data_IF_925836503444
#
_entry.id   IF_925836503444
#
_cell.length_a   1.000
_cell.length_b   1.000
_cell.length_c   1.000
_cell.angle_alpha   90.00
_cell.angle_beta   90.00
_cell.angle_gamma   90.00
#
_symmetry.space_group_name_H-M   'P 1'
#
loop_
_entity.id
_entity.type
_entity.pdbx_description
1 polymer ?
#
# COMPACT_ATOMS: atom_id res chain seq x y z
N UNK A 1 -17.35 0.43 -31.02
CA UNK A 1 -18.78 0.61 -30.96
C UNK A 1 -19.06 -0.72 -29.90
N UNK A 2 -19.32 -1.16 -28.77
CA UNK A 2 -19.13 -1.94 -28.06
C UNK A 2 -20.73 -2.51 -27.20
N UNK A 3 -21.45 -3.42 -27.43
CA UNK A 3 -23.11 -3.45 -27.30
C UNK A 3 -22.88 -3.86 -25.62
N UNK A 4 -23.99 -2.73 -24.78
CA UNK A 4 -24.20 -2.88 -23.45
C UNK A 4 -24.91 -4.75 -23.25
N UNK A 5 -24.31 -5.47 -22.64
CA UNK A 5 -24.87 -6.68 -22.00
C UNK A 5 -25.34 -7.17 -20.63
N UNK A 6 -24.96 -6.30 -19.93
CA UNK A 6 -25.29 -5.99 -18.40
C UNK A 6 -25.04 -4.64 -17.94
N UNK A 7 -26.71 -4.58 -17.20
CA UNK A 7 -26.62 -3.14 -15.97
C UNK A 7 -26.57 -3.63 -14.77
N UNK A 8 -25.94 -4.21 -13.90
CA UNK A 8 -25.81 -4.22 -12.11
C UNK A 8 -25.55 -3.36 -11.70
N UNK A 9 -27.11 -2.55 -10.76
CA UNK A 9 -26.78 -1.47 -9.68
C UNK A 9 -26.53 -1.87 -8.17
N UNK A 10 -25.22 -1.96 -7.60
CA UNK A 10 -25.40 -2.56 -6.29
C UNK A 10 -24.41 -1.30 -5.58
N UNK A 11 -25.35 -1.26 -4.23
CA UNK A 11 -24.57 0.02 -3.12
C UNK A 11 -24.13 1.31 -4.00
N UNK A 12 -25.11 2.00 -4.57
CA UNK A 12 -24.69 3.00 -5.36
C UNK A 12 -23.55 2.76 -6.56
N UNK A 13 -23.29 2.35 -7.06
CA UNK A 13 -22.68 1.89 -8.49
C UNK A 13 -23.27 0.97 -9.52
N UNK A 14 -23.27 1.52 -10.18
CA UNK A 14 -23.57 0.68 -11.54
C UNK A 14 -22.57 0.11 -11.77
N UNK A 15 -22.54 -0.91 -12.33
CA UNK A 15 -21.88 -2.37 -13.02
C UNK A 15 -22.42 -2.54 -14.48
N UNK A 16 -21.47 -1.95 -16.04
CA UNK A 16 -21.87 -1.92 -17.04
C UNK A 16 -20.97 -3.30 -17.46
N UNK A 17 -21.55 -3.84 -18.55
CA UNK A 17 -20.80 -4.83 -19.09
C UNK A 17 -20.71 -4.98 -20.18
N UNK A 18 -20.10 -5.33 -21.31
CA UNK A 18 -20.20 -4.68 -22.83
C UNK A 18 -19.53 -6.03 -23.45
N UNK A 19 -19.92 -6.45 -24.65
CA UNK A 19 -19.61 -7.95 -25.37
C UNK A 19 -17.85 -7.69 -26.02
N UNK A 20 -17.34 -7.02 -26.36
CA UNK A 20 -16.14 -7.06 -26.40
C UNK A 20 -15.28 -5.69 -25.78
N UNK A 21 -15.54 -4.99 -24.85
CA UNK A 21 -14.90 -4.03 -23.75
C UNK A 21 -14.66 -4.22 -22.18
N UNK A 22 -14.01 -4.13 -21.39
CA UNK A 22 -13.90 -3.88 -20.46
C UNK A 22 -15.42 -3.42 -19.57
N UNK A 23 -15.45 -3.94 -18.18
CA UNK A 23 -16.41 -3.98 -17.30
C UNK A 23 -16.46 -2.72 -16.87
N UNK A 24 -17.37 -1.40 -16.77
CA UNK A 24 -16.84 -0.78 -16.25
C UNK A 24 -17.86 0.03 -14.98
N UNK A 25 -17.16 0.80 -13.85
CA UNK A 25 -18.10 1.20 -12.90
C UNK A 25 -18.24 2.42 -13.03
N UNK A 26 -19.91 2.93 -12.96
CA UNK A 26 -19.90 4.33 -12.52
C UNK A 26 -20.35 4.74 -11.32
N UNK A 27 -20.09 5.51 -10.58
CA UNK A 27 -21.69 5.88 -9.59
C UNK A 27 -22.51 6.22 -10.04
N UNK A 28 -23.79 5.53 -9.19
CA UNK A 28 -25.69 5.64 -9.31
C UNK A 28 -25.87 7.26 -9.94
N UNK A 29 -25.22 8.28 -9.10
CA UNK A 29 -25.85 9.73 -9.36
C UNK A 29 -25.33 10.04 -10.54
N UNK A 30 -24.03 9.40 -11.63
CA UNK A 30 -23.59 10.77 -12.15
C UNK A 30 -24.14 8.92 -13.86
N UNK A 31 -23.96 7.83 -13.52
CA UNK A 31 -25.22 6.69 -13.97
C UNK A 31 -26.62 7.45 -14.47
N UNK A 32 -27.12 7.75 -13.33
CA UNK A 32 -28.83 8.13 -13.61
C UNK A 32 -28.25 9.54 -14.30
N UNK A 33 -27.61 10.18 -14.98
CA UNK A 33 -27.29 11.61 -15.71
C UNK A 33 -27.19 10.93 -16.90
N UNK A 34 -26.22 9.87 -17.25
CA UNK A 34 -25.88 9.18 -18.48
C UNK A 34 -26.56 7.43 -18.88
N UNK A 35 -27.47 7.54 -18.39
CA UNK A 35 -27.92 6.08 -18.54
C UNK A 35 -27.85 5.53 -19.64
N UNK A 36 -27.49 4.25 -19.13
CA UNK A 36 -27.52 3.19 -20.70
C UNK A 36 -28.17 2.19 -20.34
N UNK A 37 -29.33 1.41 -21.42
CA UNK A 37 -29.54 0.48 -21.18
C UNK A 37 -28.80 -1.25 -21.66
N UNK A 38 -29.58 -2.44 -21.89
CA UNK A 38 -28.91 -3.34 -22.25
C UNK A 38 -29.44 -3.40 -23.47
N UNK A 39 -28.77 -3.73 -24.49
CA UNK A 39 -28.51 -3.41 -26.02
C UNK A 39 -28.38 -2.63 -26.70
N UNK A 40 -27.76 -1.31 -26.07
CA UNK A 40 -26.95 0.24 -26.40
C UNK A 40 -26.35 -0.24 -26.99
N UNK A 41 -25.70 0.57 -28.51
CA UNK A 41 -24.63 0.11 -28.60
C UNK A 41 -23.99 1.67 -28.33
N UNK A 42 -22.68 1.65 -27.66
CA UNK A 42 -21.64 2.49 -26.77
C UNK A 42 -20.54 2.64 -27.60
N UNK A 43 -20.27 4.19 -27.69
CA UNK A 43 -18.38 4.29 -27.49
C UNK A 43 -17.98 3.89 -26.20
N UNK A 44 -17.38 3.13 -25.87
CA UNK A 44 -17.19 3.14 -24.22
C UNK A 44 -15.61 4.00 -24.28
N UNK A 45 -15.24 4.32 -24.78
CA UNK A 45 -14.12 5.35 -24.01
C UNK A 45 -14.77 6.83 -24.25
N UNK A 46 -15.29 7.05 -25.24
CA UNK A 46 -16.46 8.42 -25.39
C UNK A 46 -17.14 8.47 -24.19
N UNK A 47 -18.06 7.69 -23.50
CA UNK A 47 -19.23 7.34 -23.09
C UNK A 47 -18.07 7.57 -21.49
N UNK A 48 -17.20 7.00 -21.24
CA UNK A 48 -16.46 7.08 -20.21
C UNK A 48 -15.40 8.34 -19.99
N UNK A 49 -14.94 9.11 -21.23
CA UNK A 49 -15.20 10.44 -21.07
C UNK A 49 -15.93 11.64 -20.65
N UNK A 50 -17.27 11.59 -20.78
CA UNK A 50 -18.36 11.70 -20.58
C UNK A 50 -18.41 12.05 -19.11
N UNK A 51 -18.74 11.14 -18.47
CA UNK A 51 -18.87 10.64 -17.49
C UNK A 51 -17.38 11.18 -16.65
N UNK A 52 -16.39 11.01 -16.94
CA UNK A 52 -15.35 11.40 -16.10
C UNK A 52 -15.32 13.32 -15.91
N UNK A 53 -16.12 13.93 -16.83
CA UNK A 53 -16.07 15.55 -16.90
C UNK A 53 -17.26 15.52 -15.30
N UNK A 54 -18.20 14.64 -15.95
CA UNK A 54 -19.11 14.96 -14.80
C UNK A 54 -18.55 14.38 -13.35
N UNK A 55 -17.80 13.81 -12.86
CA UNK A 55 -17.56 13.01 -11.54
C UNK A 55 -16.13 13.88 -11.52
N UNK A 56 -15.73 14.89 -12.23
CA UNK A 56 -13.93 15.56 -11.75
C UNK A 56 -14.38 16.04 -9.79
N UNK A 57 -15.39 17.25 -9.70
CA UNK A 57 -16.03 17.72 -8.58
C UNK A 57 -15.88 16.55 -7.35
N UNK A 58 -16.68 15.46 -7.71
CA UNK A 58 -17.52 14.43 -6.80
C UNK A 58 -15.86 13.84 -6.41
N UNK A 59 -15.26 13.34 -7.79
CA UNK A 59 -13.96 12.39 -7.33
C UNK A 59 -12.63 13.11 -6.35
N UNK A 60 -12.74 14.42 -6.74
CA UNK A 60 -11.77 15.68 -5.60
C UNK A 60 -12.28 16.33 -4.35
N UNK A 61 -13.67 15.79 -4.22
CA UNK A 61 -14.22 15.65 -3.13
C UNK A 61 -13.90 14.65 -2.22
N UNK A 62 -14.13 13.33 -2.57
CA UNK A 62 -14.25 12.91 -2.42
C UNK A 62 -12.66 12.06 -1.65
N UNK A 63 -11.63 12.39 -2.35
CA UNK A 63 -10.21 11.91 -1.70
C UNK A 63 -9.59 13.30 -1.03
N UNK A 64 -10.27 14.48 -1.33
CA UNK A 64 -9.96 15.38 0.20
C UNK A 64 -10.81 15.16 1.45
N UNK A 65 -11.71 14.08 1.05
CA UNK A 65 -12.66 13.70 2.75
C UNK A 65 -11.81 12.24 3.01
N UNK A 66 -10.88 11.82 2.44
CA UNK A 66 -10.16 10.85 2.79
C UNK A 66 -9.07 10.49 3.00
N UNK A 67 -8.47 12.23 2.38
CA UNK A 67 -7.05 12.75 3.18
C UNK A 67 -7.40 12.77 4.59
N UNK A 68 -8.27 13.71 4.44
CA UNK A 68 -8.78 14.07 6.36
C UNK A 68 -8.58 13.18 7.02
N UNK A 69 -9.26 12.16 7.03
CA UNK A 69 -9.04 11.03 7.93
C UNK A 69 -8.23 10.83 8.49
N UNK A 70 -6.82 10.06 7.44
CA UNK A 70 -4.98 10.16 7.29
C UNK A 70 -4.59 10.09 5.95
N UNK A 71 -3.50 10.26 5.94
CA UNK A 71 -2.47 10.16 4.98
C UNK A 71 -2.39 9.30 3.95
N UNK A 72 -2.56 9.11 2.78
CA UNK A 72 -2.87 8.23 1.94
C UNK A 72 -1.95 7.84 0.87
N UNK A 73 -1.77 7.02 0.34
CA UNK A 73 -0.92 6.84 -1.21
C UNK A 73 -1.72 7.48 -2.23
N UNK A 74 -0.72 7.54 -3.50
CA UNK A 74 -1.52 7.41 -5.06
C UNK A 74 -2.18 6.37 -4.97
N UNK A 75 -1.76 5.27 -4.34
CA UNK A 75 -2.57 4.22 -5.28
C UNK A 75 -3.63 3.87 -4.17
N UNK A 76 -3.18 4.04 -2.92
CA UNK A 76 -4.83 4.03 -2.28
C UNK A 76 -5.84 4.68 -2.25
N UNK A 77 -5.53 5.90 -2.80
CA UNK A 77 -6.84 6.87 -3.17
C UNK A 77 -7.35 6.24 -4.18
N UNK A 78 -6.39 5.90 -5.61
CA UNK A 78 -7.27 5.15 -6.86
C UNK A 78 -7.97 4.12 -6.35
N UNK A 79 -7.43 3.38 -5.25
CA UNK A 79 -8.49 2.06 -5.58
C UNK A 79 -10.02 2.47 -4.96
N UNK A 80 -9.69 3.24 -4.19
CA UNK A 80 -10.72 4.13 -3.10
C UNK A 80 -11.68 4.24 -3.73
N UNK A 81 -11.26 5.55 -4.64
CA UNK A 81 -11.83 6.16 -5.75
C UNK A 81 -12.55 4.67 -7.17
N UNK A 82 -11.74 4.33 -7.13
CA UNK A 82 -12.54 3.32 -8.16
C UNK A 82 -13.38 2.29 -7.43
N UNK A 83 -13.11 1.43 -6.67
CA UNK A 83 -14.02 1.01 -6.06
C UNK A 83 -15.54 1.52 -5.73
N UNK A 84 -15.34 2.97 -5.54
CA UNK A 84 -16.88 3.94 -5.14
C UNK A 84 -17.47 4.54 -6.57
N UNK A 85 -16.83 3.85 -7.51
CA UNK A 85 -17.40 4.29 -9.24
C UNK A 85 -17.13 5.22 -9.95
N UNK A 86 -15.86 5.95 -9.51
CA UNK A 86 -15.60 6.49 -10.46
C UNK A 86 -14.73 6.12 -11.51
N UNK A 87 -14.70 6.81 -12.75
CA UNK A 87 -13.73 6.32 -13.94
C UNK A 87 -12.75 6.94 -13.73
N UNK A 88 -11.80 5.67 -14.67
CA UNK A 88 -10.21 5.67 -14.51
C UNK A 88 -9.66 7.58 -14.71
N UNK A 89 -10.28 7.67 -15.78
CA UNK A 89 -10.13 9.25 -16.45
C UNK A 89 -10.48 10.21 -15.26
N UNK A 90 -11.33 10.45 -14.30
CA UNK A 90 -11.55 11.38 -13.26
C UNK A 90 -10.67 11.16 -12.29
N UNK A 91 -10.26 9.95 -11.65
CA UNK A 91 -9.53 9.34 -10.54
C UNK A 91 -8.04 9.94 -10.82
N UNK A 92 -7.12 9.62 -12.14
CA UNK A 92 -6.41 10.11 -12.70
C UNK A 92 -5.93 11.71 -12.38
N UNK A 93 -6.61 12.35 -13.47
CA UNK A 93 -7.20 13.59 -13.08
C UNK A 93 -6.97 14.50 -11.82
N UNK A 94 -8.18 14.06 -10.79
CA UNK A 94 -8.00 14.14 -9.43
C UNK A 94 -6.61 14.18 -8.80
N UNK A 95 -5.69 12.57 -8.83
CA UNK A 95 -4.92 12.40 -8.27
C UNK A 95 -3.47 13.19 -8.99
N UNK A 96 -3.56 13.26 -9.57
CA UNK A 96 -2.40 14.34 -10.43
C UNK A 96 -2.87 16.31 -9.90
N UNK A 97 -3.90 16.42 -10.05
CA UNK A 97 -4.68 17.65 -9.22
C UNK A 97 -3.86 17.77 -7.84
N UNK A 98 -4.41 16.30 -7.07
CA UNK A 98 -3.63 16.29 -5.41
C UNK A 98 -2.02 16.51 -5.05
N UNK A 99 -1.75 15.95 -6.39
CA UNK A 99 -0.41 15.68 -6.53
C UNK A 99 0.60 16.98 -6.78
N UNK A 100 0.20 17.83 -7.45
CA UNK A 100 0.41 19.12 -8.11
C UNK A 100 0.33 20.17 -6.95
N UNK A 101 -0.99 19.92 -5.81
CA UNK A 101 -1.25 20.75 -5.00
C UNK A 101 -0.06 20.40 -3.68
N UNK A 102 0.83 18.97 -3.78
CA UNK A 102 1.01 18.97 -2.05
C UNK A 102 0.56 17.94 -1.48
N UNK A 103 -0.60 17.52 -1.97
CA UNK A 103 -1.94 16.91 -1.15
C UNK A 103 -1.62 15.53 -1.03
N UNK A 104 -0.92 14.75 -1.99
CA UNK A 104 -0.34 13.65 -2.32
C UNK A 104 1.47 13.74 -2.18
N UNK A 105 2.25 13.14 -1.57
CA UNK A 105 3.29 13.08 -2.13
C UNK A 105 3.55 11.32 -1.20
N UNK A 106 3.72 10.50 -2.60
CA UNK A 106 4.91 8.66 -2.39
C UNK A 106 5.83 9.28 -1.68
N UNK A 107 6.62 9.85 -1.78
CA UNK A 107 7.93 9.98 -1.18
C UNK A 107 7.95 10.32 0.30
N UNK A 108 7.75 11.53 0.58
CA UNK A 108 8.19 11.96 1.39
C UNK A 108 6.71 10.99 3.16
N UNK A 109 5.71 10.25 2.19
CA UNK A 109 5.30 8.95 2.62
C UNK A 109 6.04 8.07 3.23
N UNK A 110 6.90 7.14 2.36
CA UNK A 110 7.72 6.96 2.20
C UNK A 110 8.55 7.07 3.67
N UNK A 111 9.12 8.40 3.08
CA UNK A 111 10.67 9.07 4.06
C UNK A 111 9.91 8.68 5.49
N UNK A 112 8.60 9.49 6.11
CA UNK A 112 7.76 9.20 7.33
C UNK A 112 7.58 7.88 7.42
N UNK A 113 7.41 6.84 6.61
CA UNK A 113 7.21 5.77 7.56
C UNK A 113 8.39 4.60 7.75
N UNK A 114 9.45 5.45 7.20
CA UNK A 114 11.09 4.98 7.51
C UNK A 114 11.29 5.63 8.82
N UNK A 115 11.28 6.95 9.15
CA UNK A 115 11.39 7.29 10.09
C UNK A 115 10.80 6.68 11.36
N UNK A 116 9.40 6.42 11.21
CA UNK A 116 8.75 5.50 12.09
C UNK A 116 8.65 4.37 12.63
N UNK A 117 9.76 3.61 11.68
CA UNK A 117 9.87 2.59 11.91
C UNK A 117 11.51 1.89 12.10
N UNK A 118 12.40 3.69 12.56
CA UNK A 118 13.59 3.48 12.77
C UNK A 118 13.40 3.31 14.93
N UNK A 119 11.95 3.67 15.10
CA UNK A 119 11.97 3.39 16.58
C UNK A 119 10.99 2.07 17.48
N UNK A 120 11.36 1.17 15.87
CA UNK A 120 10.79 -0.17 15.98
C UNK A 120 11.82 -1.18 15.78
N UNK A 121 11.69 -2.43 16.61
CA UNK A 121 12.57 -3.55 16.29
C UNK A 121 11.71 -4.13 15.14
N UNK A 122 12.12 -3.12 13.86
CA UNK A 122 11.83 -3.95 12.46
C UNK A 122 12.81 -3.67 11.22
N UNK A 123 13.36 -4.59 10.53
CA UNK A 123 14.11 -4.83 9.98
C UNK A 123 13.64 -4.11 8.18
N UNK A 124 14.70 -3.56 7.42
CA UNK A 124 14.78 -2.74 6.30
C UNK A 124 13.39 -3.88 5.03
N UNK A 125 13.52 -4.85 5.24
CA UNK A 125 12.79 -5.89 4.69
C UNK A 125 11.51 -5.63 4.72
N UNK A 126 11.27 -5.63 6.14
CA UNK A 126 9.13 -5.86 6.36
C UNK A 126 8.75 -4.32 5.98
N UNK A 127 9.83 -2.99 6.42
CA UNK A 127 9.45 -1.42 5.98
C UNK A 127 9.33 -1.67 4.35
N UNK A 128 10.06 -2.72 3.11
CA UNK A 128 10.03 -2.39 2.52
C UNK A 128 8.78 -2.96 1.52
N UNK A 129 8.49 -4.06 2.43
CA UNK A 129 7.14 -5.24 1.90
C UNK A 129 5.96 -4.16 2.23
N UNK A 130 6.23 -3.12 3.44
CA UNK A 130 5.18 -2.28 3.75
C UNK A 130 4.52 -1.32 2.57
N UNK A 131 5.72 -0.49 1.70
CA UNK A 131 5.52 0.64 1.34
C UNK A 131 5.20 -0.09 0.21
N UNK A 132 5.94 -1.33 -0.30
CA UNK A 132 5.26 -2.12 -1.48
C UNK A 132 3.61 -2.46 -1.46
N UNK A 133 3.24 -3.08 -0.30
CA UNK A 133 1.84 -3.14 -0.37
C UNK A 133 1.03 -2.00 -0.27
N UNK A 134 1.37 -0.59 0.33
CA UNK A 134 0.95 0.88 0.24
C UNK A 134 1.13 1.04 -1.47
N UNK A 135 1.63 0.46 -2.16
CA UNK A 135 1.51 0.73 -3.66
C UNK A 135 2.85 2.09 -3.99
N UNK A 136 3.66 1.98 -2.82
CA UNK A 136 4.52 2.84 -3.33
C UNK A 136 6.10 2.32 -4.20
N UNK A 137 5.90 3.49 -5.10
CA UNK A 137 6.95 3.08 -5.90
C UNK A 137 8.77 2.79 -5.80
N UNK A 138 8.91 1.52 -6.42
CA UNK A 138 10.51 1.00 -6.24
C UNK A 138 11.33 2.55 -5.69
N UNK A 139 11.16 3.56 -6.66
CA UNK A 139 12.12 4.28 -6.62
C UNK A 139 12.55 5.49 -5.21
N UNK A 140 11.19 5.48 -5.12
CA UNK A 140 10.81 6.69 -3.80
C UNK A 140 11.08 5.63 -2.52
N UNK A 141 10.65 4.07 -2.56
CA UNK A 141 10.69 3.27 -1.88
C UNK A 141 12.41 2.85 -1.13
N UNK A 142 13.08 2.71 -2.04
CA UNK A 142 14.87 2.59 -2.43
C UNK A 142 14.81 4.16 -1.93
N UNK A 143 14.53 5.04 -2.37
CA UNK A 143 14.90 6.04 -1.83
C UNK A 143 14.96 6.68 -0.20
N UNK A 144 14.08 5.98 0.39
CA UNK A 144 13.70 6.54 1.86
C UNK A 144 14.49 5.02 2.47
N UNK A 145 14.57 3.96 2.21
CA UNK A 145 15.01 3.15 2.89
C UNK A 145 16.96 3.06 3.24
N UNK A 146 17.32 4.11 2.06
CA UNK A 146 18.73 4.18 2.40
C UNK A 146 18.60 5.69 3.08
N UNK A 147 17.70 6.01 3.55
CA UNK A 147 17.83 7.10 4.67
C UNK A 147 17.94 6.13 6.32
N UNK A 148 17.89 4.54 6.34
CA UNK A 148 17.98 4.26 7.41
C UNK A 148 19.69 3.31 7.56
N UNK A 149 19.95 3.70 8.82
CA UNK A 149 22.03 3.70 9.04
C UNK A 149 21.60 2.25 9.20
N UNK A 150 23.00 1.26 8.69
CA UNK A 150 23.05 0.09 9.30
C UNK A 150 23.56 -0.18 10.53
N UNK A 151 24.03 0.62 11.17
CA UNK A 151 24.49 0.51 12.74
C UNK A 151 22.94 0.54 13.39
N UNK A 152 22.00 1.47 13.29
CA UNK A 152 20.55 1.94 13.84
C UNK A 152 20.08 0.01 13.74
N UNK A 153 20.23 -0.23 12.51
CA UNK A 153 19.60 -1.13 11.95
C UNK A 153 20.24 -3.00 13.00
N UNK A 154 21.41 -2.63 12.91
CA UNK A 154 22.21 -3.67 13.71
C UNK A 154 21.82 -3.45 15.01
N UNK A 155 21.37 -2.68 15.94
CA UNK A 155 20.78 -2.33 17.29
C UNK A 155 19.45 -2.61 17.27
N UNK A 156 18.62 -2.43 16.68
CA UNK A 156 17.46 -2.76 16.64
C UNK A 156 17.35 -4.66 16.34
N UNK A 157 18.32 -4.74 15.95
CA UNK A 157 18.23 -6.45 15.33
C UNK A 157 18.57 -7.07 16.64
N UNK A 158 19.66 -6.57 17.23
CA UNK A 158 20.08 -7.18 18.83
C UNK A 158 18.95 -6.85 19.77
N UNK A 159 18.28 -5.89 20.01
CA UNK A 159 17.37 -5.15 20.55
C UNK A 159 16.09 -6.17 20.38
N UNK A 160 15.80 -6.49 19.30
CA UNK A 160 14.84 -7.71 18.84
C UNK A 160 15.14 -8.96 19.27
N UNK A 161 16.72 -9.43 19.16
CA UNK A 161 16.92 -10.72 19.70
C UNK A 161 16.94 -10.75 20.77
N UNK A 162 17.38 -9.77 21.94
CA UNK A 162 17.01 -10.10 23.42
C UNK A 162 15.87 -9.90 24.16
N UNK A 163 14.74 -9.59 23.22
CA UNK A 163 13.48 -9.77 23.75
C UNK A 163 12.75 -10.82 23.87
N UNK A 164 13.05 -11.75 22.40
CA UNK A 164 13.04 -13.15 21.99
C UNK A 164 13.54 -14.19 22.77
N UNK A 165 15.21 -13.59 23.10
CA UNK A 165 15.86 -14.90 23.68
C UNK A 165 15.26 -15.80 24.83
N UNK A 166 14.34 -15.34 25.61
CA UNK A 166 14.05 -16.20 26.87
C UNK A 166 12.38 -16.95 26.49
N UNK A 167 12.25 -16.80 25.05
CA UNK A 167 11.39 -17.85 23.91
C UNK A 167 11.67 -19.13 23.88
N UNK A 168 13.35 -18.80 23.69
CA UNK A 168 14.40 -19.59 22.63
C UNK A 168 15.50 -20.37 23.55
N UNK A 169 15.94 -19.37 24.92
CA UNK A 169 16.87 -19.97 25.86
C UNK A 169 17.05 -21.59 26.07
N UNK A 170 15.75 -22.38 26.74
CA UNK A 170 15.41 -23.15 26.90
C UNK A 170 15.65 -24.57 26.31
N UNK A 171 15.62 -24.27 24.73
CA UNK A 171 16.05 -24.92 23.46
C UNK A 171 16.88 -25.75 23.66
N UNK A 172 17.71 -26.88 22.96
CA UNK A 172 19.25 -27.30 22.54
C UNK A 172 19.23 -25.99 21.86
N UNK A 173 20.57 -25.76 21.90
CA UNK A 173 21.72 -24.41 21.43
C UNK A 173 21.09 -24.13 20.25
N UNK A 174 21.59 -25.31 19.03
CA UNK A 174 21.62 -25.22 17.59
C UNK A 174 20.33 -24.99 17.27
N UNK A 175 18.70 -25.79 17.70
CA UNK A 175 17.52 -25.16 17.90
C UNK A 175 17.54 -23.78 18.39
N UNK A 176 17.63 -23.56 19.28
CA UNK A 176 17.54 -21.77 20.09
C UNK A 176 17.74 -21.04 18.68
N UNK A 177 19.02 -21.00 18.18
CA UNK A 177 19.53 -20.23 17.38
C UNK A 177 18.99 -20.11 16.43
N UNK A 178 18.46 -21.45 15.35
CA UNK A 178 17.60 -21.41 14.07
C UNK A 178 16.21 -21.15 14.94
N UNK A 179 15.70 -21.21 15.50
CA UNK A 179 14.31 -20.97 15.81
C UNK A 179 13.90 -19.24 15.84
N UNK A 180 15.28 -18.73 16.73
CA UNK A 180 15.86 -17.19 16.83
C UNK A 180 16.10 -16.10 15.58
N UNK A 181 17.25 -17.14 14.78
CA UNK A 181 16.66 -16.41 13.33
C UNK A 181 16.13 -16.45 12.40
N UNK A 182 15.40 -17.28 12.46
CA UNK A 182 14.07 -17.21 11.46
C UNK A 182 13.11 -16.46 12.41
N UNK A 183 12.65 -16.05 13.39
CA UNK A 183 12.17 -14.84 14.08
C UNK A 183 12.80 -13.48 13.75
N UNK A 184 13.62 -13.40 13.66
CA UNK A 184 14.02 -12.21 13.19
C UNK A 184 13.89 -12.03 11.41
N UNK A 185 14.81 -12.75 11.04
CA UNK A 185 14.01 -12.86 9.65
C UNK A 185 12.84 -12.59 9.32
N UNK A 186 11.83 -12.90 9.59
CA UNK A 186 10.43 -13.20 9.88
C UNK A 186 10.14 -11.41 9.99
N UNK A 187 10.84 -10.84 10.54
CA UNK A 187 11.23 -9.42 11.44
C UNK A 187 11.45 -8.20 9.84
N UNK A 188 11.59 -9.05 9.07
CA UNK A 188 12.90 -8.13 8.00
C UNK A 188 14.16 -7.73 7.94
N UNK A 189 14.94 -8.28 9.03
CA UNK A 189 15.96 -7.96 9.57
C UNK A 189 16.74 -8.49 7.80
N UNK A 190 18.01 -8.01 7.98
CA UNK A 190 18.82 -8.94 6.95
C UNK A 190 19.43 -10.17 7.49
N UNK A 191 20.18 -10.68 6.10
CA UNK A 191 20.72 -12.20 7.04
C UNK A 191 22.40 -11.54 7.48
N UNK A 192 22.89 -10.75 7.37
CA UNK A 192 23.86 -9.69 8.18
C UNK A 192 23.59 -9.51 9.67
N UNK A 193 22.16 -8.68 9.67
CA UNK A 193 21.97 -8.40 10.96
C UNK A 193 21.06 -9.34 11.50
N UNK A 194 20.85 -10.23 11.49
CA UNK A 194 20.10 -11.74 11.69
C UNK A 194 21.61 -12.62 12.56
N UNK A 195 22.16 -12.75 11.81
CA UNK A 195 23.60 -13.55 12.32
C UNK A 195 24.42 -12.70 13.28
N UNK A 196 24.52 -11.93 13.19
CA UNK A 196 25.34 -10.73 13.74
C UNK A 196 24.61 -10.74 15.47
N UNK A 197 23.31 -10.18 15.43
CA UNK A 197 22.15 -9.95 16.19
C UNK A 197 22.39 -11.83 17.36
N UNK A 198 22.30 -12.48 16.63
CA UNK A 198 22.19 -13.94 16.98
C UNK A 198 22.99 -14.10 17.74
N UNK A 199 24.48 -14.48 17.18
CA UNK A 199 25.39 -14.38 17.53
C UNK A 199 26.33 -13.71 19.19
N UNK A 200 25.87 -12.19 19.56
CA UNK A 200 26.00 -11.26 20.12
C UNK A 200 25.41 -12.12 21.34
N UNK A 201 23.59 -11.99 21.31
CA UNK A 201 22.69 -12.10 22.12
C UNK A 201 23.25 -13.76 22.99
N UNK A 202 23.64 -14.93 21.89
CA UNK A 202 24.01 -16.33 22.73
C UNK A 202 25.09 -16.56 23.35
N UNK A 203 26.32 -15.47 22.61
CA UNK A 203 27.55 -15.78 23.10
C UNK A 203 27.47 -15.11 24.19
N UNK A 204 26.50 -13.53 25.15
CA UNK A 204 26.11 -13.16 26.12
C UNK A 204 25.36 -13.75 27.68
N UNK A 205 24.47 -14.38 26.87
CA UNK A 205 23.90 -15.89 27.52
C UNK A 205 24.96 -16.95 28.65
N UNK A 206 26.04 -17.52 27.58
CA UNK A 206 26.69 -18.18 28.14
C UNK A 206 27.80 -17.88 29.15
N UNK A 207 28.23 -16.55 29.26
CA UNK A 207 28.55 -15.84 30.52
C UNK A 207 28.02 -15.48 31.45
N UNK A 208 26.32 -15.47 31.50
CA UNK A 208 25.85 -14.92 32.93
C UNK A 208 25.14 -16.66 33.83
N UNK A 209 26.07 -17.90 33.54
CA UNK A 209 25.35 -19.16 33.98
C UNK A 209 27.02 -19.87 34.52
#
# INVERSE_FOLDING_TARGET
>A
MSTVTEVRVFRGVARLSFDDASPLKVRLKHFEAFPLAVGDDVDVEQYALRVSEAQRADAYEAALNSLDLCARTRQELRRSLLARGFVSAAVEATLDRLADSGLIDDRRYAERAVEMSAARPVGVYAVRRKLRARGIGEEDAEAALNMLDDEQQAQAAQAAARSLLRKYASLPAREGRAKLSQALARRGFSWEAVRAAVDAVWEADEWDD
#
